data_IF_069361215670
#
_entry.id   IF_069361215670
#
_cell.length_a   1.000
_cell.length_b   1.000
_cell.length_c   1.000
_cell.angle_alpha   90.00
_cell.angle_beta   90.00
_cell.angle_gamma   90.00
#
_symmetry.space_group_name_H-M   'P 1'
#
loop_
_entity.id
_entity.type
_entity.pdbx_description
1 polymer ?
#
# COMPACT_ATOMS: atom_id res chain seq x y z
N UNK A 1 21.49 11.07 17.57
CA UNK A 1 20.20 10.39 18.28
C UNK A 1 18.74 11.17 16.63
N UNK A 2 18.82 10.75 15.67
CA UNK A 2 17.69 11.36 14.92
C UNK A 2 16.24 11.38 14.45
N UNK A 3 15.71 11.95 14.69
CA UNK A 3 14.00 12.45 15.39
C UNK A 3 12.83 11.51 14.83
N UNK A 4 12.92 10.85 14.09
CA UNK A 4 11.64 10.03 13.00
C UNK A 4 11.66 8.80 12.33
N UNK A 5 12.45 7.72 13.53
CA UNK A 5 11.85 6.20 13.04
C UNK A 5 10.62 5.68 13.57
N UNK A 6 9.40 6.27 13.38
CA UNK A 6 7.96 6.03 13.28
C UNK A 6 8.47 4.31 12.11
N UNK A 7 8.74 3.58 12.57
CA UNK A 7 8.84 2.32 12.38
C UNK A 7 7.58 1.88 12.02
N UNK A 8 6.97 2.25 10.56
CA UNK A 8 5.57 1.30 10.01
C UNK A 8 6.38 0.22 9.66
N UNK A 9 5.54 -0.81 10.43
CA UNK A 9 6.08 -2.49 10.85
C UNK A 9 5.12 -2.78 8.86
N UNK A 10 6.11 -4.05 8.62
CA UNK A 10 5.52 -4.57 7.16
C UNK A 10 4.03 -4.64 6.90
N UNK A 11 3.62 -5.45 8.47
CA UNK A 11 1.86 -5.73 8.19
C UNK A 11 1.66 -4.46 7.73
N UNK A 12 1.81 -3.57 8.84
CA UNK A 12 1.04 -1.88 8.50
C UNK A 12 1.07 -1.33 7.21
N UNK A 13 2.51 -1.26 6.49
CA UNK A 13 2.74 -1.05 5.26
C UNK A 13 1.46 -1.47 3.90
N UNK A 14 1.32 -3.52 4.45
CA UNK A 14 0.59 -4.07 3.67
C UNK A 14 -1.18 -3.17 3.90
N UNK A 15 -1.98 -3.14 5.13
CA UNK A 15 -2.92 -2.25 5.58
C UNK A 15 -3.04 -1.28 4.92
N UNK A 16 -2.04 -0.08 4.94
CA UNK A 16 -2.03 0.84 4.44
C UNK A 16 -2.23 1.02 2.84
N UNK A 17 -1.38 -0.28 2.29
CA UNK A 17 -1.37 -0.36 0.76
C UNK A 17 -2.87 -0.74 0.33
N UNK A 18 -3.55 -1.49 1.02
CA UNK A 18 -4.62 -1.97 1.01
C UNK A 18 -5.27 -0.77 0.94
N UNK A 19 -5.82 -0.16 1.93
CA UNK A 19 -6.30 1.36 2.24
C UNK A 19 -6.13 2.32 1.18
N UNK A 20 -4.82 2.41 0.69
CA UNK A 20 -4.39 3.53 -0.19
C UNK A 20 -5.47 2.71 -1.77
N UNK A 21 -5.43 1.79 -2.37
CA UNK A 21 -6.03 1.20 -3.05
C UNK A 21 -7.67 1.58 -3.26
N UNK A 22 -7.96 1.29 -2.07
CA UNK A 22 -9.67 1.22 -1.91
C UNK A 22 -10.15 3.13 -2.12
N UNK A 23 -8.97 3.51 -1.32
CA UNK A 23 -9.91 5.37 -1.76
C UNK A 23 -9.09 5.55 -2.93
N UNK A 24 -8.57 5.18 -4.07
CA UNK A 24 -8.01 5.31 -5.11
C UNK A 24 -9.63 4.80 -5.94
N UNK A 25 -10.04 3.77 -5.80
CA UNK A 25 -11.37 3.24 -6.64
C UNK A 25 -12.25 4.34 -6.16
N UNK A 26 -12.30 4.69 -4.62
CA UNK A 26 -13.34 5.20 -4.41
C UNK A 26 -12.80 7.02 -4.87
N UNK A 27 -12.24 7.59 -5.10
CA UNK A 27 -12.02 8.70 -5.78
C UNK A 27 -11.89 8.62 -7.38
N UNK A 28 -11.86 7.44 -8.08
CA UNK A 28 -12.29 7.61 -9.65
C UNK A 28 -13.46 7.13 -9.83
N UNK A 29 -14.14 7.02 -8.99
CA UNK A 29 -16.07 6.88 -8.81
C UNK A 29 -16.24 8.21 -9.07
N UNK A 30 -15.60 9.13 -8.50
CA UNK A 30 -15.85 10.77 -8.27
C UNK A 30 -15.19 10.85 -9.54
N UNK A 31 -14.20 11.08 -9.61
CA UNK A 31 -13.98 11.47 -11.40
C UNK A 31 -14.69 11.26 -12.46
N UNK A 32 -15.49 10.06 -12.15
CA UNK A 32 -16.37 9.90 -13.30
C UNK A 32 -17.46 10.09 -13.03
N UNK A 33 -18.37 10.81 -12.56
CA UNK A 33 -19.56 10.73 -12.22
C UNK A 33 -19.77 12.07 -12.14
N UNK A 34 -18.57 13.16 -11.51
CA UNK A 34 -18.87 14.44 -11.18
C UNK A 34 -18.70 15.00 -12.74
N UNK A 35 -19.35 16.32 -13.09
CA UNK A 35 -18.98 17.19 -14.18
C UNK A 35 -17.51 17.74 -14.61
N UNK A 36 -17.01 17.47 -15.16
CA UNK A 36 -15.81 17.95 -16.13
C UNK A 36 -15.59 19.22 -15.67
N UNK A 37 -14.70 19.74 -15.05
CA UNK A 37 -14.26 21.08 -14.44
C UNK A 37 -14.97 21.28 -13.43
N UNK A 38 -15.90 20.50 -12.51
CA UNK A 38 -16.68 20.88 -11.44
C UNK A 38 -15.75 20.63 -10.39
N UNK A 39 -15.82 21.65 -9.40
CA UNK A 39 -15.09 21.87 -7.96
C UNK A 39 -14.83 20.40 -7.37
N UNK A 40 -15.76 18.99 -7.36
CA UNK A 40 -15.63 17.88 -7.30
C UNK A 40 -14.80 17.08 -7.80
N UNK A 41 -15.20 17.07 -9.24
CA UNK A 41 -14.34 17.06 -10.20
C UNK A 41 -12.61 17.24 -10.00
N UNK A 42 -12.38 18.85 -9.76
CA UNK A 42 -10.94 18.70 -9.65
C UNK A 42 -10.25 18.61 -8.18
N UNK A 43 -11.11 18.72 -7.17
CA UNK A 43 -10.48 18.01 -5.65
C UNK A 43 -10.27 16.94 -5.92
N UNK A 44 -10.86 15.58 -6.81
CA UNK A 44 -10.75 14.24 -7.20
C UNK A 44 -9.48 13.98 -7.67
N UNK A 45 -9.07 14.89 -8.48
CA UNK A 45 -7.89 14.44 -9.62
C UNK A 45 -6.88 15.50 -8.67
N UNK A 46 -7.19 16.42 -7.55
CA UNK A 46 -6.06 16.43 -6.71
C UNK A 46 -5.55 15.58 -5.44
N UNK A 47 -6.79 14.69 -5.39
CA UNK A 47 -6.66 13.73 -4.48
C UNK A 47 -5.72 12.64 -4.74
N UNK A 48 -6.40 12.46 -6.36
CA UNK A 48 -5.34 11.17 -7.25
C UNK A 48 -3.89 11.46 -7.13
N UNK A 49 -3.48 12.71 -7.28
CA UNK A 49 -2.13 13.13 -7.25
C UNK A 49 -1.67 13.47 -5.76
N UNK A 50 -2.62 13.39 -4.85
CA UNK A 50 -1.30 13.45 -3.52
C UNK A 50 -1.71 12.01 -3.10
N UNK A 51 -2.41 11.22 -3.24
CA UNK A 51 -2.40 10.25 -3.24
C UNK A 51 -1.42 8.95 -3.59
N UNK A 52 -1.23 9.29 -4.95
CA UNK A 52 0.12 8.92 -5.62
C UNK A 52 1.31 9.09 -5.18
N UNK A 53 1.70 10.42 -4.52
CA UNK A 53 2.71 10.51 -4.18
C UNK A 53 3.19 10.22 -2.54
N UNK A 54 1.77 9.87 -1.69
CA UNK A 54 1.95 9.34 -0.49
C UNK A 54 2.33 7.73 -0.58
N UNK A 55 1.85 7.02 -2.01
CA UNK A 55 1.76 5.86 -2.31
C UNK A 55 3.98 5.26 -2.44
N UNK A 56 4.35 6.34 -3.02
CA UNK A 56 5.64 6.61 -3.88
C UNK A 56 6.43 6.42 -2.86
N UNK A 57 6.10 8.00 -1.24
CA UNK A 57 7.26 7.63 -0.10
C UNK A 57 6.90 6.65 0.32
N UNK A 58 5.96 5.79 0.72
CA UNK A 58 5.50 4.43 1.54
C UNK A 58 6.65 3.65 1.04
N UNK A 59 6.27 3.44 -0.41
CA UNK A 59 6.82 2.51 -1.12
C UNK A 59 8.41 2.56 -1.26
N UNK A 60 8.95 3.45 -0.85
CA UNK A 60 10.41 3.81 -1.03
C UNK A 60 10.70 3.28 0.39
N UNK A 61 10.11 3.87 1.79
CA UNK A 61 10.38 3.21 2.93
C UNK A 61 9.95 2.68 3.14
N UNK A 62 9.25 1.33 2.55
CA UNK A 62 9.65 0.33 2.97
C UNK A 62 10.38 -0.56 2.46
N UNK A 63 10.53 -0.03 1.18
CA UNK A 63 12.09 -0.64 1.02
C UNK A 63 13.64 -0.50 1.88
N UNK A 64 13.26 0.37 2.37
CA UNK A 64 14.41 0.68 3.09
C UNK A 64 14.45 -0.29 4.33
N UNK A 65 13.26 -0.60 4.63
CA UNK A 65 13.12 -1.01 6.11
C UNK A 65 12.70 -2.40 6.00
N UNK A 66 12.49 -2.94 5.13
CA UNK A 66 12.36 -4.59 4.61
C UNK A 66 13.32 -4.96 3.42
N UNK A 67 14.52 -5.89 4.33
CA UNK A 67 15.77 -6.39 3.18
C UNK A 67 15.34 -7.65 2.30
N UNK A 68 15.98 -7.54 1.38
CA UNK A 68 15.40 -8.77 0.58
C UNK A 68 15.08 -10.25 0.79
N UNK A 69 16.20 -10.56 1.91
CA UNK A 69 16.19 -11.91 3.00
C UNK A 69 15.23 -11.65 3.52
N UNK A 70 13.88 -11.03 4.10
CA UNK A 70 13.16 -10.81 4.44
C UNK A 70 11.67 -11.31 3.66
N UNK A 71 11.82 -10.84 2.67
CA UNK A 71 11.12 -10.99 1.75
C UNK A 71 11.22 -12.43 0.67
N UNK A 72 11.26 -13.87 1.04
CA UNK A 72 11.49 -14.80 0.05
C UNK A 72 10.60 -14.68 -1.19
N UNK A 73 9.22 -14.52 -0.66
CA UNK A 73 8.38 -14.14 -1.93
C UNK A 73 8.29 -12.89 -2.63
N UNK A 74 8.78 -12.19 -2.83
CA UNK A 74 8.49 -10.93 -3.44
C UNK A 74 7.75 -10.04 -3.63
N UNK A 75 6.94 -9.99 -2.27
CA UNK A 75 5.90 -9.92 -1.90
C UNK A 75 6.16 -8.18 -2.08
N UNK A 76 7.06 -7.40 -1.11
CA UNK A 76 7.51 -6.24 -1.09
C UNK A 76 6.97 -5.39 -2.07
N UNK A 77 7.38 -5.11 -3.21
CA UNK A 77 6.92 -4.46 -4.62
C UNK A 77 5.25 -4.67 -4.99
N UNK A 78 5.21 -5.67 -4.33
CA UNK A 78 3.72 -5.62 -4.72
C UNK A 78 2.32 -5.21 -3.64
N UNK A 79 3.36 -4.44 -2.54
CA UNK A 79 2.79 -3.68 -1.56
C UNK A 79 1.60 -2.56 -2.10
N UNK A 80 2.71 -1.54 -3.08
CA UNK A 80 1.98 -0.34 -2.88
C UNK A 80 1.47 -0.43 -4.57
N UNK A 81 1.82 -1.67 -5.27
CA UNK A 81 1.50 -1.89 -6.45
C UNK A 81 -0.57 -2.05 -6.82
N UNK A 82 -0.38 -0.76 -7.73
CA UNK A 82 -2.30 -0.93 -7.68
C UNK A 82 -3.10 -2.08 -7.95
N UNK A 83 -2.60 -2.87 -8.86
CA UNK A 83 -3.79 -4.17 -9.15
C UNK A 83 -3.30 -5.36 -8.15
N UNK A 84 -2.50 -5.01 -6.97
CA UNK A 84 -2.70 -6.69 -6.44
C UNK A 84 -3.30 -5.77 -5.01
N UNK A 85 -3.64 -7.00 -4.23
CA UNK A 85 -4.52 -6.83 -3.51
C UNK A 85 -4.11 -8.22 -2.26
N UNK A 86 -3.97 -7.66 -0.84
CA UNK A 86 -3.27 -8.64 0.17
C UNK A 86 -4.65 -8.75 0.64
N UNK A 87 -4.04 -9.94 1.44
CA UNK A 87 -5.65 -10.99 2.32
C UNK A 87 -4.58 -11.69 3.60
N UNK A 88 -4.91 -11.54 4.21
CA UNK A 88 -4.50 -12.51 5.58
C UNK A 88 -4.73 -14.37 4.93
N UNK A 89 -3.61 -15.12 5.09
CA UNK A 89 -3.79 -16.23 4.57
C UNK A 89 -4.68 -17.28 5.95
N UNK A 90 -4.71 -17.99 5.37
CA UNK A 90 -5.98 -18.89 6.39
C UNK A 90 -5.05 -20.02 6.72
N UNK A 91 -4.20 -20.54 6.35
CA UNK A 91 -2.95 -21.43 6.68
C UNK A 91 -2.07 -20.75 8.02
N UNK A 92 -1.65 -21.89 8.90
CA UNK A 92 -0.82 -21.32 10.32
C UNK A 92 0.40 -20.75 9.94
N UNK A 93 0.83 -19.79 9.56
CA UNK A 93 2.23 -19.43 8.92
C UNK A 93 3.33 -20.04 10.32
N UNK A 94 4.18 -20.99 9.93
CA UNK A 94 5.63 -21.14 10.50
C UNK A 94 6.50 -19.94 10.51
N UNK A 95 6.78 -19.62 11.54
CA UNK A 95 7.70 -18.92 11.57
C UNK A 95 7.76 -17.41 10.99
N UNK A 96 7.57 -16.03 12.28
CA UNK A 96 7.37 -14.89 11.76
C UNK A 96 9.39 -14.30 11.09
N UNK A 97 9.96 -15.29 11.78
CA UNK A 97 11.64 -14.69 11.72
C UNK A 97 12.45 -14.99 10.46
N UNK A 98 11.89 -15.13 9.45
CA UNK A 98 12.33 -15.23 8.09
C UNK A 98 11.54 -14.73 7.13
N UNK A 99 10.15 -13.88 7.07
CA UNK A 99 9.68 -13.47 6.38
C UNK A 99 8.47 -12.56 7.05
N UNK A 100 8.55 -11.01 6.12
CA UNK A 100 7.94 -9.75 6.70
C UNK A 100 6.52 -10.32 6.09
N UNK A 101 6.25 -10.72 5.64
CA UNK A 101 5.24 -10.64 4.94
C UNK A 101 4.16 -11.84 5.20
N UNK A 102 4.66 -12.92 6.18
CA UNK A 102 4.19 -14.29 6.07
C UNK A 102 2.51 -14.74 6.38
N UNK A 103 1.94 -13.63 7.15
CA UNK A 103 0.46 -13.96 6.97
C UNK A 103 -0.39 -13.21 5.79
N UNK A 104 0.78 -12.38 4.73
CA UNK A 104 -0.27 -12.15 3.93
C UNK A 104 0.10 -13.29 2.21
N UNK A 105 -1.07 -12.94 1.61
CA UNK A 105 -0.94 -13.65 0.69
C UNK A 105 -1.88 -12.56 -0.68
N UNK A 106 -0.91 -12.56 -1.55
CA UNK A 106 -2.02 -11.78 -2.85
C UNK A 106 -3.28 -12.69 -3.16
N UNK A 107 -4.12 -11.47 -3.45
CA UNK A 107 -5.70 -11.85 -3.51
C UNK A 107 -5.53 -12.03 -5.17
N UNK A 108 -6.03 -13.35 -5.76
CA UNK A 108 -6.47 -13.62 -6.97
C UNK A 108 -7.77 -13.16 -7.83
#
# INVERSE_FOLDING_TARGET
>A
MLPWDILIAADDHVDIGNSIKDAQEQILIVTRYAPDDSSAHREAVAALASLERLRTVLDNLLHQQVGDHLDPRGLRPLVYFTDVRFRIRSDNPVSQKQDAFIVWAVEG
#
